data_IF_554060013829
#
_entry.id   IF_554060013829
#
_cell.length_a   1.000
_cell.length_b   1.000
_cell.length_c   1.000
_cell.angle_alpha   90.00
_cell.angle_beta   90.00
_cell.angle_gamma   90.00
#
_symmetry.space_group_name_H-M   'P 1'
#
loop_
_entity.id
_entity.type
_entity.pdbx_description
1 polymer ?
#
# COMPACT_ATOMS: atom_id res chain seq x y z
N UNK A 1 -7.71 -18.23 -22.48
CA UNK A 1 -8.06 -16.72 -21.23
C UNK A 1 -8.67 -15.83 -22.37
N UNK A 2 -10.12 -15.27 -22.13
CA UNK A 2 -10.83 -13.79 -23.28
C UNK A 2 -9.88 -12.66 -22.65
N UNK A 3 -10.09 -12.07 -23.46
CA UNK A 3 -9.60 -10.59 -23.60
C UNK A 3 -9.48 -9.51 -22.10
N UNK A 4 -10.70 -10.07 -21.80
CA UNK A 4 -11.55 -9.41 -20.67
C UNK A 4 -10.43 -10.03 -19.20
N UNK A 5 -10.17 -11.31 -19.22
CA UNK A 5 -9.76 -11.94 -18.26
C UNK A 5 -8.22 -11.26 -17.91
N UNK A 6 -7.63 -10.92 -19.37
CA UNK A 6 -6.32 -10.88 -19.30
C UNK A 6 -6.05 -8.79 -19.00
N UNK A 7 -6.79 -8.21 -18.86
CA UNK A 7 -7.38 -7.17 -18.72
C UNK A 7 -7.69 -7.34 -17.02
N UNK A 8 -8.18 -7.91 -16.46
CA UNK A 8 -8.59 -8.35 -15.21
C UNK A 8 -7.10 -8.71 -14.57
N UNK A 9 -6.26 -9.43 -14.95
CA UNK A 9 -5.08 -10.04 -14.16
C UNK A 9 -4.30 -8.71 -14.33
N UNK A 10 -3.91 -8.08 -15.50
CA UNK A 10 -3.18 -6.82 -15.85
C UNK A 10 -3.65 -5.83 -14.16
N UNK A 11 -5.05 -5.74 -14.28
CA UNK A 11 -5.28 -4.75 -12.87
C UNK A 11 -5.02 -4.98 -11.85
N UNK A 12 -5.21 -6.56 -11.44
CA UNK A 12 -4.37 -6.89 -10.28
C UNK A 12 -3.12 -6.98 -10.18
N UNK A 13 -2.39 -7.16 -11.27
CA UNK A 13 -0.86 -7.07 -11.06
C UNK A 13 -0.18 -5.78 -10.41
N UNK A 14 -1.11 -4.81 -11.39
CA UNK A 14 -0.75 -2.85 -11.19
C UNK A 14 -1.65 -2.55 -9.86
N UNK A 15 -2.60 -3.22 -9.39
CA UNK A 15 -3.00 -2.34 -8.09
C UNK A 15 -2.30 -3.22 -6.68
N UNK A 16 -1.64 -4.33 -7.33
CA UNK A 16 -0.85 -5.06 -6.12
C UNK A 16 0.49 -4.26 -6.02
N UNK A 17 0.57 -3.82 -7.55
CA UNK A 17 2.36 -2.90 -7.49
C UNK A 17 1.84 -1.53 -6.97
N UNK A 18 0.65 -0.99 -6.38
CA UNK A 18 0.48 0.13 -5.96
C UNK A 18 0.28 1.38 -7.06
N UNK A 19 -0.03 0.60 -8.40
CA UNK A 19 -0.30 1.66 -9.56
C UNK A 19 -1.51 1.79 -9.58
N UNK A 20 -2.25 1.89 -9.11
CA UNK A 20 -3.71 2.68 -9.25
C UNK A 20 -4.05 3.42 -10.09
N UNK A 21 -3.80 4.51 -10.06
CA UNK A 21 -3.96 4.91 -11.70
C UNK A 21 -3.47 4.32 -12.55
N UNK A 22 -2.96 3.64 -12.57
CA UNK A 22 -2.33 2.19 -14.37
C UNK A 22 -3.68 1.37 -14.28
N UNK A 23 -3.71 0.83 -13.37
CA UNK A 23 -5.39 -0.25 -12.74
C UNK A 23 -6.34 0.35 -13.38
N UNK A 24 -6.82 1.51 -13.21
CA UNK A 24 -7.69 2.08 -13.40
C UNK A 24 -8.12 2.61 -15.06
N UNK A 25 -6.89 3.13 -15.55
CA UNK A 25 -6.68 3.28 -16.90
C UNK A 25 -6.84 1.88 -17.90
N UNK A 26 -6.12 0.48 -17.06
CA UNK A 26 -6.60 -0.41 -17.77
C UNK A 26 -8.07 -1.00 -17.91
N UNK A 27 -8.13 -0.72 -16.47
CA UNK A 27 -9.95 -1.53 -16.31
C UNK A 27 -10.89 -0.11 -17.53
N UNK A 28 -10.40 1.01 -17.16
CA UNK A 28 -11.30 1.92 -18.85
C UNK A 28 -10.95 1.31 -19.70
N UNK A 29 -9.69 0.90 -20.21
CA UNK A 29 -9.22 0.00 -21.39
C UNK A 29 -10.44 -1.08 -21.53
N UNK A 30 -9.99 -1.94 -21.03
CA UNK A 30 -10.96 -3.12 -20.87
C UNK A 30 -12.40 -3.20 -21.17
N UNK A 31 -12.76 -2.52 -20.45
CA UNK A 31 -14.27 -1.75 -20.65
C UNK A 31 -14.75 -0.81 -22.26
N UNK A 32 -13.79 -0.55 -22.25
CA UNK A 32 -13.93 -0.11 -23.78
C UNK A 32 -14.13 -1.04 -25.09
N UNK A 33 -12.78 -1.53 -24.74
CA UNK A 33 -12.15 -2.27 -25.94
C UNK A 33 -13.54 -3.65 -26.19
N UNK A 34 -12.91 -4.41 -24.97
CA UNK A 34 -13.73 -5.68 -24.87
C UNK A 34 -15.68 -6.07 -24.11
N UNK A 35 -15.67 -4.48 -23.70
CA UNK A 35 -17.17 -4.54 -23.13
C UNK A 35 -17.05 -4.55 -22.11
N UNK A 36 -18.39 -3.85 -21.18
CA UNK A 36 -18.48 -3.66 -20.00
C UNK A 36 -18.97 -4.92 -18.84
N UNK A 37 -17.84 -5.87 -18.80
CA UNK A 37 -17.26 -6.71 -17.62
C UNK A 37 -17.85 -5.95 -16.32
N UNK A 38 -17.99 -7.05 -15.32
CA UNK A 38 -18.51 -6.76 -13.75
C UNK A 38 -17.18 -6.59 -13.09
N UNK A 39 -16.41 -7.38 -13.34
CA UNK A 39 -15.27 -7.46 -12.33
C UNK A 39 -13.90 -6.24 -12.80
N UNK A 40 -13.84 -5.45 -14.53
CA UNK A 40 -13.49 -4.28 -15.14
C UNK A 40 -13.86 -3.61 -13.77
N UNK A 41 -15.43 -3.46 -13.88
CA UNK A 41 -15.85 -2.15 -13.08
C UNK A 41 -15.47 -2.69 -11.15
N UNK A 42 -15.07 -3.82 -11.10
CA UNK A 42 -15.02 -3.40 -9.68
C UNK A 42 -13.01 -3.11 -9.40
N UNK A 43 -12.48 -3.41 -10.41
CA UNK A 43 -11.08 -3.13 -10.21
C UNK A 43 -10.93 -1.63 -10.52
N UNK A 44 -12.09 -0.88 -11.42
CA UNK A 44 -12.32 0.46 -11.68
C UNK A 44 -12.75 1.35 -10.23
N UNK A 45 -13.57 0.69 -9.38
CA UNK A 45 -13.97 1.28 -8.63
C UNK A 45 -12.62 0.76 -7.21
N UNK A 46 -12.23 0.10 -7.15
CA UNK A 46 -10.97 -0.04 -6.04
C UNK A 46 -10.06 0.66 -6.18
N UNK A 47 -9.14 0.78 -7.91
CA UNK A 47 -8.34 1.74 -7.72
C UNK A 47 -8.76 3.35 -7.62
N UNK A 48 -9.78 3.92 -7.57
CA UNK A 48 -10.34 5.60 -7.65
C UNK A 48 -10.41 5.39 -5.88
N UNK A 49 -10.97 3.76 -5.01
CA UNK A 49 -10.97 4.28 -3.51
C UNK A 49 -9.20 4.44 -2.93
N UNK A 50 -8.75 4.09 -3.74
CA UNK A 50 -6.84 3.92 -3.17
C UNK A 50 -6.29 5.21 -3.96
N UNK A 51 -6.89 5.86 -4.73
CA UNK A 51 -5.93 7.01 -5.01
C UNK A 51 -6.84 8.29 -3.88
N UNK A 52 -7.57 8.09 -2.95
CA UNK A 52 -7.99 8.47 -2.06
C UNK A 52 -7.74 10.02 -2.24
N UNK A 53 -8.50 10.84 -2.95
CA UNK A 53 -9.05 12.76 -3.45
C UNK A 53 -10.51 12.47 -3.54
N UNK A 54 -10.93 13.47 -2.65
CA UNK A 54 -12.64 13.31 -2.41
C UNK A 54 -13.63 13.68 -3.93
N UNK A 55 -12.78 13.90 -5.21
CA UNK A 55 -13.31 12.88 -6.29
C UNK A 55 -13.33 11.73 -6.94
N UNK A 56 -12.27 11.03 -5.99
CA UNK A 56 -12.59 9.60 -6.46
C UNK A 56 -13.55 8.79 -5.98
N UNK A 57 -14.33 8.95 -4.68
CA UNK A 57 -15.04 8.79 -4.09
C UNK A 57 -16.25 8.69 -4.64
N UNK A 58 -16.68 9.81 -5.32
CA UNK A 58 -17.82 9.66 -6.48
C UNK A 58 -17.93 8.82 -8.01
N UNK A 59 -16.83 9.31 -8.30
CA UNK A 59 -15.88 7.89 -9.49
C UNK A 59 -16.02 6.34 -8.79
N UNK A 60 -15.45 5.75 -7.71
CA UNK A 60 -15.50 4.95 -7.25
C UNK A 60 -17.42 4.34 -7.15
N UNK A 61 -18.11 5.34 -6.26
CA UNK A 61 -19.50 4.82 -6.55
C UNK A 61 -20.06 4.99 -8.07
N UNK A 62 -19.72 5.29 -9.23
CA UNK A 62 -20.09 5.46 -10.19
C UNK A 62 -19.41 4.26 -10.99
N UNK A 63 -18.39 3.92 -10.39
CA UNK A 63 -18.18 2.33 -11.22
C UNK A 63 -18.85 0.90 -10.76
N UNK A 64 -18.66 1.14 -8.98
CA UNK A 64 -19.41 0.09 -8.19
C UNK A 64 -20.78 0.12 -8.69
N UNK A 65 -21.55 0.93 -8.88
CA UNK A 65 -23.09 0.62 -9.25
C UNK A 65 -23.23 0.45 -10.89
N UNK A 66 -22.28 1.03 -11.99
CA UNK A 66 -22.27 0.05 -13.12
C UNK A 66 -21.47 -1.28 -12.84
N UNK A 67 -20.79 -1.55 -12.30
CA UNK A 67 -20.89 -3.03 -12.45
C UNK A 67 -21.73 -3.80 -11.45
N UNK A 68 -22.31 -3.22 -10.99
CA UNK A 68 -23.92 -4.22 -10.31
C UNK A 68 -24.89 -4.32 -11.36
N UNK A 69 -24.96 -3.33 -11.71
CA UNK A 69 -25.99 -3.15 -13.32
C UNK A 69 -25.89 -4.31 -13.90
N UNK A 70 -24.42 -4.97 -14.07
CA UNK A 70 -24.41 -5.79 -14.78
C UNK A 70 -24.83 -7.12 -14.29
N UNK A 71 -23.92 -7.30 -12.74
CA UNK A 71 -23.86 -8.89 -12.09
C UNK A 71 -23.86 -8.04 -10.79
N UNK A 72 -25.26 -8.29 -10.54
CA UNK A 72 -26.07 -7.86 -9.34
C UNK A 72 -25.38 -8.25 -7.96
N UNK A 73 -25.40 -9.41 -7.92
CA UNK A 73 -24.78 -10.40 -7.13
C UNK A 73 -23.23 -10.76 -7.27
N UNK A 74 -22.38 -9.65 -7.57
CA UNK A 74 -20.89 -10.06 -7.76
C UNK A 74 -20.19 -9.75 -6.43
N UNK A 75 -20.57 -10.69 -5.82
CA UNK A 75 -19.27 -10.65 -4.40
C UNK A 75 -18.26 -8.86 -4.54
N UNK A 76 -17.00 -9.17 -4.94
CA UNK A 76 -16.35 -8.15 -4.84
C UNK A 76 -16.63 -6.43 -4.79
N UNK A 77 -18.02 -6.27 -6.29
CA UNK A 77 -18.74 -5.37 -6.28
C UNK A 77 -19.25 -4.55 -4.95
N UNK A 78 -19.98 -5.77 -4.46
CA UNK A 78 -20.88 -5.18 -3.09
C UNK A 78 -20.10 -5.34 -2.24
N UNK A 79 -18.80 -5.70 -1.71
CA UNK A 79 -18.09 -5.83 -0.37
C UNK A 79 -17.18 -4.64 -0.42
N UNK A 80 -16.98 -3.92 -1.65
CA UNK A 80 -16.06 -2.99 -2.25
C UNK A 80 -16.84 -1.61 -1.76
N UNK A 81 -18.21 -1.82 -2.37
CA UNK A 81 -19.21 -0.66 -2.37
C UNK A 81 -19.80 -0.26 -1.34
N UNK A 82 -20.00 -1.59 -0.17
CA UNK A 82 -20.32 -1.67 1.07
C UNK A 82 -19.06 -0.67 2.06
N UNK A 83 -17.62 -0.91 1.94
CA UNK A 83 -17.15 -0.91 2.25
C UNK A 83 -16.96 0.76 2.61
N UNK A 84 -17.11 1.23 0.88
CA UNK A 84 -16.95 2.69 0.41
C UNK A 84 -17.84 3.58 1.14
N UNK A 85 -18.96 2.70 1.59
CA UNK A 85 -20.42 3.73 1.70
C UNK A 85 -20.38 4.09 3.02
N UNK A 86 -19.44 2.89 3.98
CA UNK A 86 -19.55 2.80 5.38
C UNK A 86 -18.56 3.53 6.07
N UNK A 87 -17.37 4.05 5.46
CA UNK A 87 -16.41 4.90 5.25
C UNK A 87 -17.02 6.57 5.65
N UNK A 88 -18.01 6.74 4.60
CA UNK A 88 -18.80 8.36 4.44
C UNK A 88 -19.22 8.61 5.74
N UNK A 89 -18.79 9.89 6.07
CA UNK A 89 -19.65 10.64 6.87
C UNK A 89 -21.44 10.14 6.76
N UNK A 90 -21.71 9.95 7.76
CA UNK A 90 -23.36 9.86 7.66
C UNK A 90 -24.33 11.48 7.57
N UNK A 91 -23.45 12.61 8.21
CA UNK A 91 -24.14 13.57 8.34
C UNK A 91 -23.46 14.52 6.65
N UNK A 92 -22.20 14.19 5.87
CA UNK A 92 -22.69 15.42 4.87
C UNK A 92 -22.39 14.14 3.86
N UNK A 93 -22.73 12.28 3.78
CA UNK A 93 -23.48 11.89 2.61
C UNK A 93 -24.22 10.91 3.43
N UNK A 94 -25.24 11.25 3.95
CA UNK A 94 -26.59 10.24 4.17
C UNK A 94 -26.93 9.27 3.71
N UNK A 95 -27.10 9.09 2.41
CA UNK A 95 -27.68 8.64 1.13
C UNK A 95 -26.81 7.93 1.14
N UNK A 96 -25.36 8.23 0.79
CA UNK A 96 -24.26 6.53 1.01
C UNK A 96 -24.43 5.99 1.99
N UNK A 97 -23.93 6.63 2.96
CA UNK A 97 -24.08 5.70 4.61
C UNK A 97 -25.21 4.68 4.38
N UNK A 98 -26.88 5.34 3.94
CA UNK A 98 -27.73 4.39 3.90
C UNK A 98 -27.89 3.18 2.92
N UNK A 99 -27.35 3.25 1.78
CA UNK A 99 -26.72 1.76 1.18
C UNK A 99 -25.76 0.80 1.30
N UNK A 100 -24.88 1.57 2.11
CA UNK A 100 -24.08 0.54 2.88
C UNK A 100 -25.00 -0.71 3.72
N UNK A 101 -25.83 -0.20 4.32
CA UNK A 101 -26.88 -1.25 4.58
C UNK A 101 -27.39 -2.24 3.93
N UNK A 102 -28.01 -1.54 3.18
CA UNK A 102 -28.30 -1.99 1.86
C UNK A 102 -27.23 -3.30 1.61
N UNK A 103 -26.56 -3.14 0.80
CA UNK A 103 -24.87 -3.84 0.20
C UNK A 103 -24.76 -4.55 1.34
N UNK A 104 -24.91 -4.80 3.15
CA UNK A 104 -24.38 -5.87 3.62
C UNK A 104 -25.72 -6.85 3.48
N UNK A 105 -26.47 -6.42 3.59
CA UNK A 105 -27.59 -7.58 3.78
C UNK A 105 -27.91 -8.37 2.14
N UNK A 106 -27.42 -7.83 0.97
CA UNK A 106 -27.28 -8.19 -0.18
C UNK A 106 -26.52 -9.50 0.07
N UNK A 107 -24.83 -9.15 0.55
CA UNK A 107 -24.02 -9.99 0.94
C UNK A 107 -24.36 -10.96 1.40
N UNK A 108 -24.93 -11.10 2.55
CA UNK A 108 -25.41 -11.76 3.70
C UNK A 108 -26.46 -12.74 3.32
N UNK A 109 -27.32 -12.60 1.82
CA UNK A 109 -28.28 -13.01 1.39
C UNK A 109 -27.95 -14.17 0.17
N UNK A 110 -26.69 -13.37 -0.33
CA UNK A 110 -25.84 -14.07 -1.95
C UNK A 110 -25.00 -15.14 -1.50
N UNK A 111 -24.23 -15.06 -0.10
CA UNK A 111 -23.48 -16.02 0.29
C UNK A 111 -23.60 -15.93 2.04
N UNK A 112 -24.57 -17.39 2.55
CA UNK A 112 -24.93 -17.30 3.68
C UNK A 112 -23.69 -18.12 4.53
N UNK A 113 -22.80 -17.79 5.81
CA UNK A 113 -21.79 -18.24 5.66
C UNK A 113 -20.41 -18.31 5.30
N UNK A 114 -20.31 -17.36 4.82
CA UNK A 114 -18.71 -16.89 3.88
C UNK A 114 -18.11 -15.95 5.22
N UNK A 115 -16.54 -16.32 4.87
CA UNK A 115 -15.61 -15.13 5.56
C UNK A 115 -15.68 -13.93 5.12
N UNK A 116 -16.40 -13.79 3.95
CA UNK A 116 -16.45 -12.06 3.51
C UNK A 116 -18.48 -11.65 4.14
N UNK A 117 -18.89 -12.83 3.92
CA UNK A 117 -20.37 -12.30 4.98
C UNK A 117 -20.22 -11.89 6.63
N UNK A 118 -19.39 -12.50 6.84
CA UNK A 118 -18.38 -12.31 8.87
C UNK A 118 -17.58 -11.20 8.64
N UNK A 119 -17.22 -10.84 7.79
CA UNK A 119 -16.53 -9.28 7.21
C UNK A 119 -17.79 -8.32 7.18
N UNK A 120 -18.47 -8.87 6.59
CA UNK A 120 -19.46 -7.59 6.23
C UNK A 120 -20.57 -7.08 7.85
N UNK A 121 -20.48 -8.65 8.09
CA UNK A 121 -21.50 -8.15 9.54
C UNK A 121 -20.54 -7.65 10.97
N UNK A 122 -19.02 -8.07 10.72
CA UNK A 122 -18.22 -7.10 11.14
C UNK A 122 -18.24 -5.62 10.70
N UNK A 123 -18.84 -5.33 9.64
CA UNK A 123 -18.51 -4.07 9.37
C UNK A 123 -19.99 -3.18 9.21
N UNK A 124 -20.78 -4.32 9.63
CA UNK A 124 -22.41 -3.96 10.36
C UNK A 124 -22.09 -3.69 11.71
N UNK A 125 -21.52 -4.31 12.49
CA UNK A 125 -21.78 -3.90 13.93
C UNK A 125 -21.33 -3.28 14.09
N UNK A 126 -19.64 -2.45 13.06
CA UNK A 126 -19.34 -1.34 13.54
C UNK A 126 -19.93 0.13 13.22
N UNK A 127 -20.62 0.22 12.19
CA UNK A 127 -21.64 1.50 11.91
C UNK A 127 -22.98 1.48 12.94
N UNK A 128 -23.92 0.34 13.78
CA UNK A 128 -24.72 0.47 14.34
C UNK A 128 -24.14 1.29 16.18
N UNK A 129 -22.89 1.15 15.97
CA UNK A 129 -22.16 1.93 17.24
C UNK A 129 -21.72 3.48 17.23
N UNK A 130 -22.22 3.77 16.13
CA UNK A 130 -21.32 5.24 15.35
C UNK A 130 -22.25 6.62 16.25
N UNK A 131 -21.66 7.15 18.11
CA UNK A 131 -20.87 8.23 17.43
C UNK A 131 -19.90 8.37 18.95
N UNK A 132 -18.53 8.79 18.84
CA UNK A 132 -17.50 9.05 18.17
C UNK A 132 -15.83 8.45 19.12
N UNK A 133 -15.33 8.42 17.65
CA UNK A 133 -14.11 8.84 18.02
C UNK A 133 -12.89 7.75 18.80
N UNK A 134 -13.16 6.45 18.52
CA UNK A 134 -12.33 5.10 19.45
C UNK A 134 -11.50 4.07 17.82
N UNK A 135 -12.99 3.53 16.83
CA UNK A 135 -12.35 2.67 15.64
C UNK A 135 -11.46 3.02 14.73
N UNK A 136 -11.76 4.59 14.08
CA UNK A 136 -11.07 5.11 12.84
C UNK A 136 -9.33 4.61 13.04
N UNK A 137 -8.95 4.72 14.59
CA UNK A 137 -7.64 4.73 15.16
C UNK A 137 -7.44 3.17 15.25
N UNK A 138 -8.30 1.88 15.00
CA UNK A 138 -8.07 1.13 15.27
C UNK A 138 -7.71 0.17 13.97
N UNK A 139 -8.52 0.64 12.92
CA UNK A 139 -8.26 0.06 11.43
C UNK A 139 -7.02 0.95 10.41
N UNK A 140 -7.22 2.41 10.96
CA UNK A 140 -5.79 2.65 10.50
C UNK A 140 -4.56 2.24 11.35
N UNK A 141 -4.70 1.75 12.33
CA UNK A 141 -3.48 1.55 12.95
C UNK A 141 -3.37 0.03 12.54
N UNK A 142 -4.58 -1.11 12.22
CA UNK A 142 -3.81 -2.20 11.80
C UNK A 142 -3.68 -2.42 10.12
N UNK A 143 -3.89 -1.12 9.84
CA UNK A 143 -3.36 -0.73 8.17
C UNK A 143 -2.08 -0.40 8.25
N UNK A 144 -1.96 0.67 9.05
CA UNK A 144 -0.81 1.05 9.59
C UNK A 144 0.48 0.18 10.10
N UNK A 145 -0.33 -1.42 10.94
CA UNK A 145 0.44 -2.28 11.45
C UNK A 145 0.57 -3.29 10.28
N UNK A 146 0.16 -3.64 9.20
CA UNK A 146 -0.05 -4.46 8.61
C UNK A 146 1.32 -3.70 7.38
N UNK A 147 0.85 -2.40 7.00
CA UNK A 147 2.12 -1.99 6.22
C UNK A 147 3.47 -1.73 6.91
N UNK A 148 3.21 -1.38 8.42
CA UNK A 148 4.93 -1.59 8.76
C UNK A 148 5.38 -3.28 8.71
N UNK A 149 4.76 -4.27 8.97
CA UNK A 149 4.97 -5.22 8.77
C UNK A 149 5.71 -5.81 7.03
N UNK A 150 5.10 -5.88 6.70
CA UNK A 150 5.44 -5.86 5.14
C UNK A 150 6.58 -4.94 4.91
N UNK A 151 6.55 -4.01 5.46
CA UNK A 151 8.00 -2.86 5.75
C UNK A 151 9.07 -3.58 6.23
N UNK A 152 8.85 -3.98 7.23
CA UNK A 152 9.46 -4.98 8.38
C UNK A 152 10.32 -5.98 7.67
N UNK A 153 9.60 -7.01 6.83
CA UNK A 153 9.66 -7.84 6.29
C UNK A 153 10.37 -7.68 5.27
N UNK A 154 10.40 -6.59 4.32
CA UNK A 154 11.33 -6.32 3.23
C UNK A 154 12.84 -5.69 3.68
N UNK A 155 12.57 -4.81 4.68
CA UNK A 155 13.45 -4.61 6.02
C UNK A 155 14.65 -6.08 6.06
N UNK A 156 14.18 -6.81 6.44
CA UNK A 156 14.57 -7.88 6.98
C UNK A 156 15.19 -8.78 5.93
N UNK A 157 14.60 -8.94 4.50
CA UNK A 157 15.18 -9.71 3.75
C UNK A 157 16.40 -8.22 3.10
N UNK A 158 16.35 -7.58 3.44
CA UNK A 158 17.77 -6.82 2.81
C UNK A 158 18.82 -6.69 3.73
N UNK A 159 18.62 -7.09 4.95
CA UNK A 159 19.43 -7.05 6.00
C UNK A 159 19.92 -8.24 5.95
N UNK A 160 19.31 -9.65 5.54
CA UNK A 160 19.37 -10.95 5.85
C UNK A 160 20.32 -11.05 4.38
N UNK A 161 20.20 -10.36 3.43
CA UNK A 161 20.81 -10.61 2.12
C UNK A 161 22.29 -10.01 2.23
N UNK A 162 22.31 -8.63 2.91
CA UNK A 162 23.95 -8.28 3.07
C UNK A 162 24.76 -8.69 4.01
N UNK A 163 23.68 -9.47 4.82
CA UNK A 163 24.73 -10.37 5.70
C UNK A 163 25.19 -11.86 5.03
N UNK A 164 24.63 -12.63 4.26
CA UNK A 164 24.20 -13.80 3.46
C UNK A 164 25.90 -13.53 2.51
N UNK A 165 25.07 -12.38 1.61
CA UNK A 165 26.40 -12.07 0.22
C UNK A 165 27.51 -11.32 0.18
N UNK A 166 26.64 -10.44 1.27
CA UNK A 166 28.11 -9.72 1.67
C UNK A 166 27.69 -8.24 0.92
N UNK A 167 28.45 -7.44 1.06
CA UNK A 167 28.52 -6.12 0.44
C UNK A 167 28.24 -5.70 -0.87
N UNK A 168 29.10 -6.81 -1.82
CA UNK A 168 29.43 -6.41 -2.93
C UNK A 168 28.77 -6.99 -3.81
N UNK A 169 28.22 -8.65 -3.98
CA UNK A 169 27.53 -9.64 -4.11
C UNK A 169 25.86 -9.03 -3.73
N UNK A 170 25.71 -8.91 -2.78
CA UNK A 170 24.02 -8.46 -2.52
C UNK A 170 23.48 -7.75 -4.22
N UNK A 171 24.39 -6.31 -4.19
CA UNK A 171 22.92 -6.08 -4.95
C UNK A 171 23.27 -6.56 -7.02
N UNK A 172 24.24 -7.52 -6.79
CA UNK A 172 24.77 -8.24 -7.84
C UNK A 172 22.93 -9.92 -7.88
N UNK A 173 23.35 -9.82 -6.59
CA UNK A 173 22.50 -11.56 -6.30
C UNK A 173 20.50 -10.77 -6.61
N UNK A 174 20.49 -9.97 -5.92
CA UNK A 174 19.57 -9.09 -6.10
C UNK A 174 18.92 -8.54 -7.42
N UNK A 175 19.74 -8.14 -7.96
CA UNK A 175 19.52 -7.50 -9.32
C UNK A 175 19.25 -8.81 -10.42
N UNK A 176 20.34 -10.34 -10.13
CA UNK A 176 20.07 -11.06 -10.83
C UNK A 176 18.28 -12.14 -10.17
N UNK A 177 17.69 -11.88 -9.09
CA UNK A 177 16.46 -12.40 -8.94
C UNK A 177 15.42 -11.21 -9.51
N UNK A 178 15.38 -10.05 -9.40
CA UNK A 178 14.64 -9.41 -10.14
C UNK A 178 14.83 -9.20 -11.68
N UNK A 179 15.59 -9.57 -12.39
CA UNK A 179 15.94 -10.28 -13.48
C UNK A 179 14.90 -11.50 -14.43
N UNK A 180 15.21 -12.16 -12.90
CA UNK A 180 14.71 -13.76 -13.23
C UNK A 180 12.57 -14.03 -13.09
N UNK A 181 12.78 -12.68 -12.76
CA UNK A 181 11.40 -12.14 -11.62
C UNK A 181 10.90 -10.62 -11.70
N UNK A 182 10.72 -10.46 -12.72
CA UNK A 182 10.86 -9.15 -13.26
C UNK A 182 9.22 -8.65 -12.64
N UNK A 183 7.74 -9.55 -12.49
CA UNK A 183 6.87 -9.51 -11.97
C UNK A 183 6.53 -9.31 -10.57
N UNK A 184 7.81 -9.56 -9.75
CA UNK A 184 8.26 -9.84 -8.40
C UNK A 184 8.53 -8.42 -7.92
N UNK A 185 7.53 -7.50 -7.58
CA UNK A 185 7.46 -6.59 -6.64
C UNK A 185 8.24 -6.30 -5.12
N UNK A 186 8.66 -7.50 -4.56
CA UNK A 186 9.34 -7.42 -3.48
C UNK A 186 11.08 -8.01 -3.85
N UNK A 187 11.29 -8.60 -4.82
CA UNK A 187 12.55 -8.40 -5.80
C UNK A 187 12.91 -7.24 -6.40
N UNK A 188 12.09 -6.86 -6.93
CA UNK A 188 12.52 -5.47 -7.80
C UNK A 188 12.70 -4.07 -6.35
N UNK A 189 12.14 -4.47 -5.58
CA UNK A 189 12.13 -3.29 -4.66
C UNK A 189 14.05 -3.73 -3.50
N UNK A 190 13.89 -4.76 -3.09
CA UNK A 190 15.09 -5.37 -2.72
C UNK A 190 16.39 -4.92 -3.76
N UNK A 191 16.56 -5.50 -5.14
CA UNK A 191 17.38 -5.39 -5.97
C UNK A 191 17.76 -3.49 -5.89
N UNK A 192 16.22 -2.58 -5.91
CA UNK A 192 16.92 -1.30 -6.06
C UNK A 192 16.92 -0.39 -4.56
N UNK A 193 16.95 -1.22 -3.20
CA UNK A 193 17.52 -0.70 -2.25
C UNK A 193 18.96 -1.48 -2.05
N UNK A 194 19.02 -2.76 -2.38
CA UNK A 194 20.26 -2.64 -2.35
C UNK A 194 21.34 -2.00 -3.48
N UNK A 195 20.93 -1.61 -4.51
CA UNK A 195 21.47 -0.83 -5.70
C UNK A 195 21.65 0.15 -5.22
N UNK A 196 20.69 0.89 -4.47
CA UNK A 196 21.09 2.53 -3.52
C UNK A 196 22.23 2.48 -2.29
N UNK A 197 22.01 1.44 -1.55
CA UNK A 197 22.82 0.99 -0.88
C UNK A 197 25.04 0.61 -1.59
N UNK A 198 24.73 0.62 -2.51
CA UNK A 198 26.00 0.37 -3.33
C UNK A 198 27.38 1.30 -2.99
N UNK A 199 28.65 1.04 -3.28
CA UNK A 199 29.71 1.81 -3.17
C UNK A 199 30.75 2.00 -2.07
N UNK A 200 31.81 2.62 -2.30
CA UNK A 200 32.03 2.68 -0.81
C UNK A 200 32.02 3.78 -0.27
N UNK A 201 31.05 4.58 -0.71
CA UNK A 201 30.78 6.08 0.59
C UNK A 201 29.37 5.80 0.89
N UNK A 202 28.56 4.46 0.54
CA UNK A 202 27.54 4.09 1.62
C UNK A 202 27.81 3.21 2.46
N UNK A 203 28.87 2.72 3.00
CA UNK A 203 29.59 1.53 3.81
C UNK A 203 28.83 2.15 5.68
N UNK A 204 28.89 3.54 5.92
CA UNK A 204 28.00 3.56 7.09
C UNK A 204 26.78 3.87 6.94
N UNK A 205 26.26 3.24 5.63
CA UNK A 205 24.72 3.59 5.34
C UNK A 205 24.09 2.04 5.86
N UNK A 206 25.31 1.06 4.92
CA UNK A 206 24.85 -0.55 5.47
C UNK A 206 24.95 -1.16 6.63
N UNK A 207 25.45 -0.31 7.30
CA UNK A 207 26.28 -0.53 8.53
C UNK A 207 24.80 0.20 9.76
N UNK A 208 24.20 1.05 9.25
CA UNK A 208 23.19 1.45 9.82
C UNK A 208 22.00 0.78 9.71
N UNK A 209 21.41 -0.05 8.16
CA UNK A 209 21.21 -0.93 7.89
C UNK A 209 20.54 -2.17 8.91
N UNK A 210 22.12 -2.61 8.83
CA UNK A 210 22.22 -4.28 9.55
C UNK A 210 22.20 -3.69 11.14
N UNK A 211 22.34 -2.51 11.91
CA UNK A 211 22.27 -2.66 13.13
C UNK A 211 21.18 -1.58 13.50
N UNK A 212 19.89 -1.34 12.50
CA UNK A 212 19.04 -0.58 12.80
C UNK A 212 18.34 -0.15 13.64
N UNK A 213 18.15 -1.29 14.36
CA UNK A 213 17.22 -1.25 15.92
C UNK A 213 18.09 -0.34 16.76
N UNK A 214 19.20 -1.13 17.05
CA UNK A 214 20.18 -0.42 17.83
C UNK A 214 20.78 1.09 17.47
N UNK A 215 21.17 1.17 15.86
CA UNK A 215 21.28 2.81 15.42
C UNK A 215 20.25 3.68 16.29
N UNK A 216 18.22 3.22 16.14
CA UNK A 216 17.44 4.11 16.63
C UNK A 216 17.38 4.40 18.40
N UNK A 217 17.80 2.91 18.60
CA UNK A 217 17.97 3.23 20.31
C UNK A 217 19.16 4.11 20.91
N UNK A 218 20.69 4.00 19.90
CA UNK A 218 21.56 4.96 20.49
C UNK A 218 21.69 6.11 20.48
N UNK A 219 20.75 6.90 19.40
CA UNK A 219 20.63 8.21 18.45
C UNK A 219 18.91 8.72 19.67
N UNK A 220 18.20 8.14 20.06
CA UNK A 220 17.21 8.29 21.15
C UNK A 220 18.09 8.49 22.56
N UNK A 221 19.06 7.38 23.05
CA UNK A 221 19.94 7.63 24.15
C UNK A 221 20.80 8.86 24.46
N UNK A 222 21.43 8.76 22.95
CA UNK A 222 21.89 10.37 23.03
C UNK A 222 20.87 11.04 22.70
N UNK A 223 19.76 11.79 21.84
CA UNK A 223 19.64 12.77 21.98
C UNK A 223 18.71 12.78 23.61
N UNK A 224 19.02 12.10 24.26
CA UNK A 224 18.02 12.50 25.68
C UNK A 224 19.14 13.33 26.34
N UNK A 225 20.24 11.89 26.73
CA UNK A 225 21.89 12.41 27.37
C UNK A 225 22.21 13.73 27.03
N UNK A 226 21.95 14.30 26.08
CA UNK A 226 22.69 15.64 25.11
C UNK A 226 21.29 16.70 25.64
N UNK A 227 20.11 16.48 25.30
CA UNK A 227 19.00 17.71 26.34
C UNK A 227 19.39 17.41 27.49
N UNK A 228 19.35 15.91 28.78
CA UNK A 228 19.51 16.40 30.03
C UNK A 228 20.86 17.05 30.29
N UNK A 229 22.02 16.82 29.83
CA UNK A 229 23.11 17.66 29.31
C UNK A 229 23.22 19.44 29.47
N UNK A 230 22.21 19.73 28.25
CA UNK A 230 22.24 21.00 27.69
C UNK A 230 21.41 21.49 28.99
N UNK A 231 20.53 20.85 29.37
CA UNK A 231 19.67 21.76 30.48
C UNK A 231 20.39 21.60 31.89
N UNK A 232 21.32 20.61 32.26
CA UNK A 232 21.74 20.45 33.74
C UNK A 232 23.07 21.96 33.70
N UNK A 233 23.28 21.55 32.49
CA UNK A 233 24.48 23.04 32.80
C UNK A 233 23.68 24.25 32.31
N UNK A 234 22.68 24.04 32.42
CA UNK A 234 21.84 26.09 32.48
C UNK A 234 21.97 26.65 30.91
N UNK A 235 22.52 25.79 30.05
CA UNK A 235 22.74 26.44 28.51
C UNK A 235 21.49 26.68 27.70
N UNK A 236 20.50 25.77 28.31
CA UNK A 236 19.02 25.74 27.79
C UNK A 236 17.81 25.56 28.77
N UNK A 237 17.06 27.23 29.05
CA UNK A 237 15.91 26.73 30.19
C UNK A 237 15.04 26.03 29.73
N UNK A 238 14.51 25.27 28.47
CA UNK A 238 13.62 24.69 28.15
C UNK A 238 13.95 23.34 27.14
N UNK A 239 13.57 23.46 25.83
CA UNK A 239 13.43 22.56 24.89
C UNK A 239 14.53 22.67 23.90
N UNK A 240 15.77 21.91 23.94
CA UNK A 240 16.89 21.52 22.90
C UNK A 240 16.67 20.95 21.52
N UNK A 241 16.58 21.74 20.56
CA UNK A 241 16.78 20.91 19.41
C UNK A 241 17.94 20.36 18.83
N UNK A 242 19.08 20.22 19.55
CA UNK A 242 20.38 19.71 19.67
C UNK A 242 20.70 18.61 19.76
N UNK A 243 19.78 18.00 20.77
CA UNK A 243 19.50 16.48 20.94
C UNK A 243 19.13 15.46 19.59
N UNK A 244 18.01 16.07 19.16
CA UNK A 244 17.70 15.55 17.45
C UNK A 244 18.88 15.67 16.45
N UNK A 245 19.72 16.30 16.41
CA UNK A 245 20.49 15.83 15.46
C UNK A 245 21.05 14.61 15.64
N UNK A 246 20.98 14.10 16.75
CA UNK A 246 21.47 12.89 16.20
C UNK A 246 20.69 11.75 15.49
N UNK A 247 19.38 12.06 15.26
CA UNK A 247 18.39 11.51 14.68
C UNK A 247 18.71 11.64 12.98
N UNK A 248 19.64 12.84 12.56
CA UNK A 248 19.60 13.11 11.29
C UNK A 248 20.31 11.97 10.48
N UNK A 249 21.09 11.12 11.00
CA UNK A 249 21.71 10.07 10.14
C UNK A 249 20.70 9.12 9.82
N UNK A 250 19.51 8.43 10.61
CA UNK A 250 18.90 7.68 10.78
C UNK A 250 17.89 7.94 9.82
N UNK A 251 17.15 9.44 9.68
CA UNK A 251 16.44 9.59 8.75
C UNK A 251 16.24 10.06 7.49
N UNK A 252 17.83 10.31 7.68
CA UNK A 252 18.59 10.50 5.82
C UNK A 252 18.57 9.00 5.11
N UNK A 253 18.81 7.82 5.98
CA UNK A 253 18.86 6.75 5.49
C UNK A 253 17.58 6.45 5.26
N UNK A 254 16.09 6.71 6.05
CA UNK A 254 15.16 6.70 5.68
C UNK A 254 14.74 7.27 4.32
N UNK A 255 14.79 8.41 4.21
CA UNK A 255 14.34 9.25 2.99
C UNK A 255 14.99 8.78 1.95
N UNK A 256 16.63 8.04 1.64
CA UNK A 256 16.99 7.66 0.76
C UNK A 256 16.37 5.79 0.59
N UNK A 257 16.63 5.56 1.16
CA UNK A 257 15.81 3.95 1.28
C UNK A 257 14.10 4.12 0.60
N UNK A 258 12.98 5.48 1.13
CA UNK A 258 11.92 5.52 0.33
C UNK A 258 11.68 6.01 -0.90
N UNK A 259 13.03 6.87 -0.89
CA UNK A 259 13.00 6.86 -2.54
C UNK A 259 13.46 6.32 -3.40
N UNK A 260 14.33 5.29 -2.88
CA UNK A 260 14.79 3.80 -3.72
C UNK A 260 13.30 2.78 -4.05
N UNK A 261 12.77 3.00 -3.13
CA UNK A 261 11.26 1.90 -3.09
C UNK A 261 10.61 2.40 -4.13
N UNK A 262 10.71 3.85 -4.03
CA UNK A 262 9.33 5.30 -4.54
C UNK A 262 9.88 4.64 -6.52
N UNK A 263 11.18 4.53 -6.29
CA UNK A 263 11.77 4.43 -7.84
C UNK A 263 11.48 3.32 -8.37
N UNK A 264 11.54 1.99 -7.36
CA UNK A 264 11.69 0.39 -7.39
C UNK A 264 10.25 0.58 -8.23
N UNK A 265 8.89 0.72 -7.09
CA UNK A 265 7.26 0.76 -7.54
C UNK A 265 7.27 1.39 -9.21
N UNK A 266 7.50 2.50 -9.03
CA UNK A 266 7.50 3.20 -10.61
C UNK A 266 7.99 2.55 -11.79
N UNK A 267 9.22 1.62 -11.77
CA UNK A 267 9.88 0.62 -12.45
C UNK A 267 8.75 -0.44 -12.72
N UNK A 268 8.44 -0.50 -11.85
CA UNK A 268 7.31 -2.54 -12.08
C UNK A 268 6.40 -1.62 -12.45
N UNK A 269 5.38 -0.54 -12.17
CA UNK A 269 4.42 -0.16 -12.80
C UNK A 269 4.75 -0.22 -14.13
N UNK A 270 6.04 0.97 -14.64
CA UNK A 270 6.18 1.29 -15.89
C UNK A 270 6.41 -0.45 -17.38
N UNK A 271 6.82 -1.11 -16.39
CA UNK A 271 7.53 -2.07 -16.84
C UNK A 271 6.09 -3.37 -17.27
N UNK A 272 5.10 -3.22 -15.92
CA UNK A 272 3.72 -3.67 -16.34
C UNK A 272 3.34 -3.32 -17.54
N UNK A 273 2.75 -1.59 -17.51
CA UNK A 273 2.31 -1.06 -18.34
C UNK A 273 3.05 -1.02 -19.78
N UNK A 274 3.98 -1.57 -20.50
CA UNK A 274 4.62 -1.62 -21.01
C UNK A 274 4.85 -3.49 -21.77
N UNK A 275 4.18 -3.97 -21.14
CA UNK A 275 3.85 -5.30 -21.34
C UNK A 275 2.77 -5.93 -22.69
N UNK A 276 3.04 -6.24 -23.48
CA UNK A 276 1.75 -6.09 -24.31
C UNK A 276 0.66 -7.09 -23.99
N UNK A 277 -0.64 -7.02 -23.89
CA UNK A 277 -1.93 -7.98 -23.72
C UNK A 277 -1.39 -8.92 -24.52
N UNK A 278 -1.92 -10.10 -24.57
CA UNK A 278 -1.59 -11.53 -24.77
C UNK A 278 -2.81 -11.80 -25.84
N UNK A 279 -3.35 -10.64 -26.84
CA UNK A 279 -4.23 -10.41 -28.37
C UNK A 279 -3.76 -9.22 -28.34
N UNK A 280 -2.49 -9.05 -29.43
CA UNK A 280 -2.52 -7.72 -30.73
C UNK A 280 -2.06 -9.27 -31.99
N UNK A 281 -3.51 -10.03 -32.43
CA UNK A 281 -3.18 -10.80 -33.63
C UNK A 281 -3.30 -9.35 -34.65
N UNK A 282 -2.52 -8.73 -35.29
CA UNK A 282 -2.68 -7.87 -36.30
C UNK A 282 -3.13 -8.53 -37.73
#
# INVERSE_FOLDING_TARGET
MTTTDEYGQRCSELFAAGGYAAARRTAQEGIRQDGAAADLYCWLALAHVREDDDDHDDEAERAFRRGLEIAPDHLGLLAGYAELCLRADAFDQPGRAARGKVLLRRIEEVTPGSSEAERAAAVQRWTQRSYPYREDFRTKLADARAQRDAVDAQRADASYTLEHAGAEDAPRQAGARAQDRPDDHRAAVLAATLAALSGPRNAPLRLLVRYRAQAWTLAALLSICTNTLLRATGVVESFSLWGLLWLLPVLILDRRLAAARRQAERQVVAQLEARPLAADPR
#
